data_IF_707642987820
#
_entry.id   IF_707642987820
#
_cell.length_a   1.000
_cell.length_b   1.000
_cell.length_c   1.000
_cell.angle_alpha   90.00
_cell.angle_beta   90.00
_cell.angle_gamma   90.00
#
_symmetry.space_group_name_H-M   'P 1'
#
loop_
_entity.id
_entity.type
_entity.pdbx_description
1 polymer ?
#
# COMPACT_ATOMS: atom_id res chain seq x y z
N UNK A 1 -16.75 -27.78 37.38
CA UNK A 1 -15.53 -27.49 36.05
C UNK A 1 -15.93 -28.13 34.71
N UNK A 2 -16.65 -29.36 34.78
CA UNK A 2 -17.38 -29.90 33.52
C UNK A 2 -18.44 -29.10 32.82
N UNK A 3 -18.75 -28.58 33.31
CA UNK A 3 -19.48 -27.26 32.64
C UNK A 3 -19.44 -26.30 31.58
N UNK A 4 -18.24 -25.27 32.43
CA UNK A 4 -17.64 -24.65 31.91
C UNK A 4 -17.08 -25.79 30.06
N UNK A 5 -16.02 -26.71 30.84
CA UNK A 5 -15.86 -27.11 29.57
C UNK A 5 -16.52 -27.51 27.98
N UNK A 6 -17.62 -27.78 28.55
CA UNK A 6 -19.06 -28.38 27.88
C UNK A 6 -19.48 -27.18 27.02
N UNK A 7 -19.86 -25.97 27.13
CA UNK A 7 -19.94 -24.98 27.10
C UNK A 7 -19.06 -24.03 26.09
N UNK A 8 -17.74 -24.35 26.85
CA UNK A 8 -16.58 -23.59 25.74
C UNK A 8 -16.33 -24.09 24.40
N UNK A 9 -16.41 -25.59 24.29
CA UNK A 9 -16.41 -26.05 23.30
C UNK A 9 -17.90 -26.51 22.36
N UNK A 10 -18.91 -26.14 22.98
CA UNK A 10 -19.96 -25.79 22.07
C UNK A 10 -20.14 -24.02 21.72
N UNK A 11 -19.37 -23.36 22.17
CA UNK A 11 -19.36 -22.28 22.10
C UNK A 11 -18.24 -22.09 20.63
N UNK A 12 -17.01 -23.06 20.82
CA UNK A 12 -15.89 -22.99 19.83
C UNK A 12 -16.37 -23.50 18.30
N UNK A 13 -17.71 -24.85 18.62
CA UNK A 13 -17.88 -25.31 17.32
C UNK A 13 -19.28 -24.42 16.61
N UNK A 14 -19.83 -23.79 18.02
CA UNK A 14 -20.37 -22.52 17.05
C UNK A 14 -19.49 -21.35 16.63
N UNK A 15 -18.41 -20.87 16.99
CA UNK A 15 -17.51 -20.45 16.24
C UNK A 15 -17.13 -20.79 14.57
N UNK A 16 -17.43 -22.16 14.11
CA UNK A 16 -17.07 -22.71 13.18
C UNK A 16 -17.98 -23.15 12.28
N UNK A 17 -19.66 -23.12 12.78
CA UNK A 17 -20.36 -23.87 12.43
C UNK A 17 -21.42 -22.49 11.16
N UNK A 18 -22.14 -22.81 10.39
CA UNK A 18 -23.00 -21.64 9.77
C UNK A 18 -24.02 -20.75 10.87
N UNK A 19 -24.47 -21.55 11.90
CA UNK A 19 -25.66 -21.30 12.82
C UNK A 19 -24.68 -20.43 13.68
N UNK A 20 -23.32 -19.62 13.89
CA UNK A 20 -22.86 -18.74 14.69
C UNK A 20 -22.84 -17.58 13.68
N UNK A 21 -22.69 -17.67 12.81
CA UNK A 21 -22.77 -16.48 11.36
C UNK A 21 -24.71 -16.38 11.91
N UNK A 22 -25.52 -16.82 11.99
CA UNK A 22 -27.33 -17.00 11.97
C UNK A 22 -27.22 -16.25 13.62
N UNK A 23 -26.76 -16.57 14.63
CA UNK A 23 -26.85 -16.19 15.76
C UNK A 23 -25.83 -14.31 15.85
N UNK A 24 -24.70 -14.20 15.50
CA UNK A 24 -24.48 -13.10 14.93
C UNK A 24 -25.39 -12.11 13.75
N UNK A 25 -25.65 -12.74 13.12
CA UNK A 25 -26.56 -11.70 12.10
C UNK A 25 -27.65 -11.62 13.06
N UNK A 26 -28.72 -12.60 13.49
CA UNK A 26 -29.93 -12.25 14.11
C UNK A 26 -29.73 -11.24 15.44
N UNK A 27 -28.33 -11.49 16.00
CA UNK A 27 -28.48 -10.47 17.25
C UNK A 27 -27.72 -9.24 16.85
N UNK A 28 -27.06 -8.84 15.85
CA UNK A 28 -26.67 -7.12 14.61
C UNK A 28 -27.78 -6.56 14.72
N UNK A 29 -28.97 -7.37 13.88
CA UNK A 29 -30.11 -6.83 13.17
C UNK A 29 -30.95 -6.37 14.74
N UNK A 30 -30.97 -7.28 15.49
CA UNK A 30 -31.31 -6.94 16.67
C UNK A 30 -30.55 -5.23 17.68
N UNK A 31 -29.18 -5.26 17.55
CA UNK A 31 -29.05 -4.04 18.14
C UNK A 31 -29.54 -3.03 16.92
N UNK A 32 -29.71 -3.19 15.64
CA UNK A 32 -29.86 -1.71 14.88
C UNK A 32 -30.83 -1.60 14.80
N UNK A 33 -32.16 -3.01 15.46
CA UNK A 33 -33.67 -2.60 15.91
C UNK A 33 -33.76 -1.65 17.49
N UNK A 34 -32.86 -1.94 18.09
CA UNK A 34 -32.83 -1.99 19.96
C UNK A 34 -31.97 -0.15 19.89
N UNK A 35 -31.89 0.35 19.61
CA UNK A 35 -31.51 1.86 19.31
C UNK A 35 -32.87 2.74 19.52
N UNK A 36 -33.85 1.93 19.42
CA UNK A 36 -35.15 2.15 19.82
C UNK A 36 -35.75 1.13 21.08
N UNK A 37 -35.76 1.58 21.98
CA UNK A 37 -36.55 0.51 23.59
C UNK A 37 -36.31 -0.67 24.01
N UNK A 38 -36.59 -1.19 25.10
CA UNK A 38 -36.27 -1.99 25.82
C UNK A 38 -37.31 -3.36 25.81
N UNK A 39 -36.68 -4.44 26.00
CA UNK A 39 -37.07 -5.49 26.28
C UNK A 39 -36.94 -6.59 25.07
N UNK A 40 -36.55 -8.14 24.97
CA UNK A 40 -36.63 -9.27 24.31
C UNK A 40 -36.47 -10.30 25.72
N UNK A 41 -37.13 -10.63 26.40
CA UNK A 41 -38.09 -12.31 26.51
C UNK A 41 -37.28 -12.98 26.52
N UNK A 42 -37.77 -14.22 27.77
CA UNK A 42 -37.47 -15.15 27.79
C UNK A 42 -37.90 -16.20 27.14
N UNK A 43 -36.74 -18.03 26.37
CA UNK A 43 -36.95 -18.54 26.46
C UNK A 43 -35.77 -19.72 26.63
N UNK A 44 -35.36 -20.68 26.72
CA UNK A 44 -34.81 -21.18 27.35
C UNK A 44 -33.25 -21.60 26.67
N UNK A 45 -32.11 -21.94 27.03
CA UNK A 45 -31.16 -22.33 26.30
C UNK A 45 -29.90 -20.69 26.40
N UNK A 46 -29.14 -20.89 27.44
CA UNK A 46 -28.32 -19.89 27.61
C UNK A 46 -27.64 -18.49 26.85
N UNK A 47 -28.60 -17.70 26.92
CA UNK A 47 -28.61 -16.33 26.38
C UNK A 47 -26.84 -15.59 26.57
N UNK A 48 -26.24 -16.40 25.80
CA UNK A 48 -24.59 -15.97 26.14
C UNK A 48 -25.13 -14.11 25.37
N UNK A 49 -24.57 -12.99 26.19
CA UNK A 49 -24.76 -11.72 25.96
C UNK A 49 -23.95 -11.55 24.54
N UNK A 50 -24.20 -11.22 23.50
CA UNK A 50 -22.70 -10.47 22.35
C UNK A 50 -21.81 -10.35 22.88
N UNK A 51 -21.74 -9.26 24.00
CA UNK A 51 -20.43 -9.18 24.23
C UNK A 51 -19.65 -10.47 25.19
N UNK A 52 -20.53 -11.12 25.37
CA UNK A 52 -19.68 -12.31 26.21
C UNK A 52 -18.90 -13.52 24.94
N UNK A 53 -19.79 -13.51 23.89
CA UNK A 53 -19.63 -14.12 22.65
C UNK A 53 -18.41 -13.50 21.78
N UNK A 54 -18.14 -12.45 21.84
CA UNK A 54 -17.16 -11.41 20.81
C UNK A 54 -16.16 -11.45 21.99
N UNK A 55 -15.97 -11.70 22.89
CA UNK A 55 -14.87 -11.51 24.29
C UNK A 55 -14.45 -13.03 23.74
N UNK A 56 -15.19 -13.89 24.19
CA UNK A 56 -14.32 -15.07 24.07
C UNK A 56 -13.81 -15.59 22.66
N UNK A 57 -14.43 -14.87 21.64
CA UNK A 57 -13.41 -15.16 20.31
C UNK A 57 -12.38 -14.21 20.61
N UNK A 58 -12.88 -13.12 21.07
CA UNK A 58 -11.49 -12.52 21.16
C UNK A 58 -9.81 -13.11 22.09
N UNK A 59 -10.82 -14.10 23.04
CA UNK A 59 -9.46 -14.67 23.99
C UNK A 59 -9.16 -16.15 22.70
N UNK A 60 -9.92 -16.80 21.94
CA UNK A 60 -9.63 -17.49 21.03
C UNK A 60 -8.51 -16.99 20.04
N UNK A 61 -8.80 -15.95 19.84
CA UNK A 61 -7.66 -15.22 18.65
C UNK A 61 -6.52 -14.40 18.98
N UNK A 62 -6.09 -14.50 20.39
CA UNK A 62 -5.04 -14.25 20.81
C UNK A 62 -4.36 -15.63 21.37
N UNK A 63 -4.76 -16.62 21.38
CA UNK A 63 -3.77 -17.92 21.45
C UNK A 63 -3.72 -18.50 20.12
N UNK A 64 -4.49 -18.05 18.41
CA UNK A 64 -4.39 -18.56 17.86
C UNK A 64 -3.27 -18.72 16.84
N UNK A 65 -2.82 -20.04 16.89
CA UNK A 65 -1.14 -19.74 15.81
C UNK A 65 -1.55 -20.71 14.21
N UNK A 66 -2.23 -21.73 14.05
CA UNK A 66 -2.53 -21.98 12.58
C UNK A 66 -4.14 -22.88 13.03
N UNK A 67 -4.70 -22.76 11.51
CA UNK A 67 -5.68 -23.88 11.58
C UNK A 67 -7.12 -22.69 10.84
N UNK A 68 -8.42 -23.48 10.89
CA UNK A 68 -9.40 -22.76 10.61
C UNK A 68 -9.69 -21.54 11.11
N UNK A 69 -10.02 -20.73 10.04
CA UNK A 69 -10.51 -19.01 10.91
C UNK A 69 -11.81 -19.13 11.24
N UNK A 70 -11.96 -18.96 12.64
CA UNK A 70 -13.73 -18.64 12.45
C UNK A 70 -15.02 -17.87 12.06
N UNK A 71 -15.93 -18.56 11.30
CA UNK A 71 -16.39 -17.83 10.26
C UNK A 71 -17.65 -16.73 10.55
N UNK A 72 -17.50 -16.63 12.45
CA UNK A 72 -17.71 -15.53 12.87
C UNK A 72 -17.57 -14.47 12.49
N UNK A 73 -15.77 -14.49 12.26
CA UNK A 73 -15.17 -13.12 11.73
C UNK A 73 -15.27 -12.68 10.69
N UNK A 74 -15.28 -14.05 8.97
CA UNK A 74 -15.72 -14.03 7.84
C UNK A 74 -17.62 -13.21 7.96
N UNK A 75 -18.34 -13.67 8.78
CA UNK A 75 -19.34 -12.94 8.78
C UNK A 75 -18.94 -11.38 8.92
N UNK A 76 -18.53 -10.95 10.41
CA UNK A 76 -18.24 -10.07 10.84
C UNK A 76 -17.85 -8.40 9.86
N UNK A 77 -17.16 -8.78 8.31
CA UNK A 77 -16.88 -7.57 7.48
C UNK A 77 -18.23 -7.68 6.51
N UNK A 78 -19.30 -8.22 6.35
CA UNK A 78 -20.87 -8.03 6.25
C UNK A 78 -21.37 -7.09 6.96
N UNK A 79 -21.10 -7.37 8.13
CA UNK A 79 -21.81 -6.05 9.10
C UNK A 79 -21.76 -4.97 8.79
N UNK A 80 -22.88 -3.85 9.46
CA UNK A 80 -22.38 -2.43 8.74
C UNK A 80 -21.77 -2.03 10.55
N UNK A 81 -22.31 -2.28 11.37
CA UNK A 81 -22.02 -1.97 12.90
C UNK A 81 -20.05 -3.03 13.20
N UNK A 82 -19.57 -3.31 12.43
CA UNK A 82 -18.44 -4.55 12.25
C UNK A 82 -17.88 -3.47 13.37
N UNK A 83 -17.16 -2.49 13.42
CA UNK A 83 -16.32 -1.66 14.11
C UNK A 83 -16.53 -1.64 15.36
N UNK A 84 -17.88 -1.45 16.13
CA UNK A 84 -17.97 -1.47 17.49
C UNK A 84 -17.75 -3.28 17.41
N UNK A 85 -18.29 -4.06 16.95
CA UNK A 85 -18.30 -5.41 17.51
C UNK A 85 -16.75 -6.05 17.33
N UNK A 86 -15.91 -5.35 16.71
CA UNK A 86 -14.51 -5.98 16.49
C UNK A 86 -13.82 -5.33 17.66
N UNK A 87 -14.02 -4.07 18.10
CA UNK A 87 -13.28 -3.54 19.63
C UNK A 87 -14.04 -4.37 20.60
N UNK A 88 -15.14 -5.25 21.04
CA UNK A 88 -15.11 -6.49 21.72
C UNK A 88 -14.46 -7.20 21.95
N UNK A 89 -14.04 -7.68 20.59
CA UNK A 89 -12.58 -8.97 20.51
C UNK A 89 -11.13 -8.66 21.00
N UNK A 90 -11.20 -7.19 21.17
CA UNK A 90 -9.87 -6.73 21.73
C UNK A 90 -8.44 -6.95 20.71
N UNK A 91 -8.86 -6.64 19.52
CA UNK A 91 -7.58 -6.45 18.52
C UNK A 91 -6.26 -6.36 18.76
N UNK A 92 -6.16 -5.72 20.23
CA UNK A 92 -4.30 -5.43 20.31
C UNK A 92 -3.69 -6.48 21.36
N UNK A 93 -4.86 -7.48 22.13
CA UNK A 93 -4.40 -8.82 22.96
C UNK A 93 -4.21 -9.96 21.22
N UNK A 94 -4.36 -9.93 20.03
CA UNK A 94 -4.82 -10.96 19.48
C UNK A 94 -3.43 -11.54 19.06
N UNK A 95 -3.05 -12.54 18.69
CA UNK A 95 -1.94 -13.38 18.11
C UNK A 95 -1.57 -12.27 17.07
N UNK A 96 -0.28 -12.39 16.25
CA UNK A 96 -0.17 -11.44 14.72
C UNK A 96 -0.44 -12.92 13.91
N UNK A 97 -0.38 -14.04 14.26
CA UNK A 97 -1.20 -14.81 12.80
C UNK A 97 -2.54 -14.47 12.95
N UNK A 98 -3.32 -14.58 13.65
CA UNK A 98 -5.01 -13.74 13.70
C UNK A 98 -4.62 -12.66 13.44
N UNK A 99 -4.05 -11.69 13.61
CA UNK A 99 -3.77 -10.63 12.96
C UNK A 99 -4.24 -10.41 10.98
N UNK A 100 -2.53 -11.42 10.57
CA UNK A 100 -2.66 -12.01 9.33
C UNK A 100 -3.75 -12.40 8.60
N UNK A 101 -4.40 -13.36 9.61
CA UNK A 101 -5.40 -13.94 8.46
C UNK A 101 -6.76 -12.72 8.75
N UNK A 102 -6.98 -11.92 9.91
CA UNK A 102 -8.13 -11.08 9.66
C UNK A 102 -7.74 -9.96 8.51
N UNK A 103 -6.30 -9.85 8.95
CA UNK A 103 -6.44 -8.61 7.60
C UNK A 103 -5.94 -9.34 5.87
N UNK A 104 -6.00 -10.67 5.69
CA UNK A 104 -6.79 -11.29 4.80
C UNK A 104 -8.01 -11.43 4.32
N UNK A 105 -8.88 -11.69 5.35
CA UNK A 105 -10.21 -11.29 4.83
C UNK A 105 -10.64 -10.13 5.12
N UNK A 106 -10.61 -9.02 5.55
CA UNK A 106 -10.80 -7.94 5.82
C UNK A 106 -10.14 -7.52 4.25
N UNK A 107 -8.89 -7.99 3.73
CA UNK A 107 -8.44 -6.89 2.38
C UNK A 107 -9.55 -7.47 1.13
N UNK A 108 -10.23 -8.26 0.84
CA UNK A 108 -11.73 -8.52 0.41
C UNK A 108 -12.36 -7.75 0.39
N UNK A 109 -12.99 -6.83 1.46
CA UNK A 109 -13.96 -5.98 1.79
C UNK A 109 -13.66 -4.83 1.30
N UNK A 110 -15.13 -3.74 1.09
CA UNK A 110 -14.76 -2.36 1.08
C UNK A 110 -14.52 -1.93 2.46
N UNK A 111 -14.45 -2.66 3.65
CA UNK A 111 -14.21 -1.92 4.67
C UNK A 111 -12.77 -1.81 5.00
N UNK A 112 -11.59 -2.95 4.24
CA UNK A 112 -10.42 -2.26 4.67
C UNK A 112 -9.85 -1.68 5.35
N UNK A 113 -9.81 -0.18 4.32
CA UNK A 113 -9.02 1.24 4.42
C UNK A 113 -9.48 1.16 5.85
N UNK A 114 -11.13 1.27 6.52
CA UNK A 114 -10.65 1.72 8.22
C UNK A 114 -10.60 0.65 9.30
N UNK A 115 -10.76 -0.50 8.78
CA UNK A 115 -9.79 -1.61 9.52
C UNK A 115 -7.82 -1.38 10.03
N UNK A 116 -7.40 -1.27 8.33
CA UNK A 116 -6.56 -1.18 8.40
C UNK A 116 -5.51 0.40 9.11
N UNK A 117 -6.52 1.35 9.35
CA UNK A 117 -6.51 2.63 10.42
C UNK A 117 -6.81 2.29 11.48
N UNK A 118 -7.60 1.24 12.41
CA UNK A 118 -8.09 1.30 13.47
C UNK A 118 -7.57 0.64 14.35
N UNK A 119 -6.92 -1.15 13.15
CA UNK A 119 -6.57 -1.74 13.96
C UNK A 119 -5.38 -2.69 14.02
N UNK A 120 -4.79 -2.25 12.56
CA UNK A 120 -3.62 -2.80 11.84
C UNK A 120 -2.44 -2.09 12.21
N UNK A 121 -2.77 -1.01 12.14
CA UNK A 121 -1.80 -0.05 12.27
C UNK A 121 -1.52 0.56 13.57
N UNK A 122 -2.19 0.41 15.02
CA UNK A 122 -1.91 0.43 16.06
C UNK A 122 -1.07 -0.47 16.59
N UNK A 123 -1.79 -1.66 16.05
CA UNK A 123 -0.58 -2.80 16.16
C UNK A 123 0.15 -3.20 15.92
N UNK A 124 0.79 -2.66 14.71
CA UNK A 124 2.16 -2.59 13.97
C UNK A 124 2.99 -1.26 14.68
N UNK A 125 2.33 -0.52 15.13
CA UNK A 125 3.14 0.36 15.83
C UNK A 125 3.82 0.32 17.29
N UNK A 126 2.97 -0.83 17.56
CA UNK A 126 3.35 -1.03 19.28
C UNK A 126 4.31 -2.31 19.15
N UNK A 127 4.09 -3.26 18.60
CA UNK A 127 4.99 -4.12 17.89
C UNK A 127 6.50 -3.87 17.69
N UNK A 128 6.68 -2.67 16.56
CA UNK A 128 7.88 -1.69 16.13
C UNK A 128 8.27 -1.66 17.70
N UNK A 129 7.66 -0.45 18.31
CA UNK A 129 7.86 0.21 19.68
C UNK A 129 8.81 -1.08 20.73
N UNK A 130 8.17 -1.89 20.97
CA UNK A 130 8.60 -2.92 21.88
C UNK A 130 9.47 -4.36 21.41
N UNK A 131 9.52 -4.72 19.96
CA UNK A 131 10.54 -5.55 19.47
C UNK A 131 11.51 -5.27 18.58
N UNK A 132 11.44 -3.91 18.21
CA UNK A 132 11.94 -2.87 17.48
C UNK A 132 12.21 -4.07 15.93
N UNK A 133 12.13 -4.98 15.78
CA UNK A 133 12.20 -6.50 14.63
C UNK A 133 10.99 -6.46 14.66
N UNK A 134 10.12 -6.62 13.33
CA UNK A 134 9.47 -6.86 13.28
C UNK A 134 8.40 -8.60 13.03
N UNK A 135 7.43 -8.86 13.86
CA UNK A 135 7.07 -10.68 13.60
C UNK A 135 6.55 -10.40 11.67
N UNK A 136 7.79 -11.94 11.56
CA UNK A 136 7.05 -12.40 10.18
C UNK A 136 5.32 -12.23 9.44
N UNK A 137 4.26 -12.60 10.46
CA UNK A 137 3.42 -12.27 10.14
C UNK A 137 2.74 -10.73 9.93
N UNK A 138 3.03 -9.99 10.88
CA UNK A 138 2.64 -8.78 11.29
C UNK A 138 2.90 -8.18 9.44
N UNK A 139 4.84 -8.27 9.38
CA UNK A 139 4.89 -7.94 7.87
C UNK A 139 4.43 -8.65 6.92
N UNK A 140 3.97 -9.96 6.93
CA UNK A 140 2.70 -10.30 5.74
C UNK A 140 1.58 -10.04 5.77
N UNK A 141 0.80 -9.40 6.79
CA UNK A 141 -0.32 -8.59 7.06
C UNK A 141 -0.39 -7.31 5.97
N UNK A 142 0.96 -6.20 6.52
CA UNK A 142 1.14 -4.94 5.61
C UNK A 142 1.47 -5.26 4.29
N UNK A 143 2.17 -6.40 3.75
CA UNK A 143 2.27 -6.71 2.17
C UNK A 143 0.58 -6.94 1.63
N UNK A 144 -0.25 -7.86 2.17
CA UNK A 144 -1.36 -8.00 2.08
C UNK A 144 -2.11 -6.32 2.24
N UNK A 145 -1.71 -5.78 3.02
CA UNK A 145 -2.72 -4.26 2.78
C UNK A 145 -2.43 -3.37 1.52
N UNK A 146 -1.09 -3.96 1.57
CA UNK A 146 -0.96 -2.64 0.21
C UNK A 146 -1.52 -3.72 -1.34
N UNK A 147 -2.14 -4.22 -1.02
CA UNK A 147 -3.27 -4.66 -2.27
C UNK A 147 -4.61 -3.78 -2.64
N UNK A 148 -4.75 -3.04 -1.68
CA UNK A 148 -5.66 -2.10 -1.29
C UNK A 148 -5.12 -0.58 -1.41
N UNK A 149 -4.70 0.14 -2.21
CA UNK A 149 -3.96 1.18 -2.11
C UNK A 149 -4.44 2.21 -1.52
N UNK A 150 -5.41 2.63 -1.42
CA UNK A 150 -6.71 3.64 -1.15
C UNK A 150 -6.47 3.97 0.29
N UNK A 151 -6.69 2.70 1.06
CA UNK A 151 -6.41 2.73 2.14
C UNK A 151 -4.75 2.93 3.35
N UNK A 152 -3.94 2.81 2.31
CA UNK A 152 -2.47 2.46 2.84
C UNK A 152 -1.59 3.63 2.65
N UNK A 153 -2.26 5.11 2.69
CA UNK A 153 -1.50 5.90 2.38
C UNK A 153 -0.98 6.53 3.69
N UNK A 154 0.59 6.11 3.98
CA UNK A 154 0.92 6.63 5.85
C UNK A 154 1.86 8.10 5.32
N UNK A 155 2.54 8.71 6.64
CA UNK A 155 3.10 9.88 6.74
C UNK A 155 4.44 9.72 6.12
N UNK A 156 5.17 8.43 5.46
CA UNK A 156 6.47 8.45 4.83
C UNK A 156 6.76 8.64 3.46
N UNK A 157 5.88 9.55 3.15
CA UNK A 157 5.40 9.77 1.60
C UNK A 157 6.53 10.13 0.62
N UNK A 158 7.76 10.47 1.26
CA UNK A 158 9.17 10.51 0.45
C UNK A 158 9.84 9.19 0.46
N UNK A 159 9.67 8.33 1.33
CA UNK A 159 10.34 7.49 0.94
C UNK A 159 9.89 6.31 0.29
N UNK A 160 8.46 6.12 0.37
CA UNK A 160 7.31 5.51 -0.75
C UNK A 160 7.73 5.95 -2.14
N UNK A 161 7.78 7.13 -2.21
CA UNK A 161 7.87 7.94 -3.55
C UNK A 161 9.36 7.40 -4.24
N UNK A 162 10.47 7.63 -2.87
CA UNK A 162 11.86 7.01 -3.50
C UNK A 162 11.74 5.51 -3.62
N UNK A 163 11.30 4.77 -3.40
CA UNK A 163 10.75 3.20 -3.79
C UNK A 163 9.79 3.00 -5.24
N UNK A 164 9.40 3.88 -5.25
CA UNK A 164 8.06 3.41 -6.51
C UNK A 164 9.26 3.93 -7.49
N UNK A 165 9.79 5.51 -7.47
CA UNK A 165 10.81 6.00 -8.64
C UNK A 165 12.12 5.25 -8.74
N UNK A 166 12.54 4.86 -7.90
CA UNK A 166 13.77 3.70 -7.75
C UNK A 166 13.58 2.53 -8.66
N UNK A 167 12.18 1.94 -8.89
CA UNK A 167 11.69 0.82 -9.85
C UNK A 167 11.78 0.71 -11.42
N UNK A 168 12.40 2.30 -11.98
CA UNK A 168 12.58 2.73 -12.88
C UNK A 168 11.69 2.07 -14.21
N UNK A 169 9.98 2.30 -13.52
CA UNK A 169 8.75 2.20 -14.78
C UNK A 169 8.89 3.79 -15.05
N UNK A 170 8.00 3.18 -16.29
CA UNK A 170 7.49 4.20 -17.42
C UNK A 170 6.47 5.17 -16.54
N UNK A 171 6.28 6.00 -16.16
CA UNK A 171 4.98 6.56 -15.62
C UNK A 171 4.23 7.24 -17.12
N UNK A 172 2.92 7.44 -16.69
CA UNK A 172 2.19 8.92 -17.27
C UNK A 172 2.50 10.29 -17.04
N UNK A 173 2.70 10.65 -18.15
CA UNK A 173 2.98 12.33 -18.07
C UNK A 173 2.58 12.84 -17.22
N UNK A 174 0.99 12.73 -16.96
CA UNK A 174 0.61 13.56 -15.90
C UNK A 174 0.60 12.98 -14.64
N UNK A 175 1.06 11.67 -13.91
CA UNK A 175 1.98 11.59 -12.82
C UNK A 175 3.26 11.98 -12.64
N UNK A 176 4.18 12.51 -13.81
CA UNK A 176 5.08 13.10 -13.50
C UNK A 176 4.94 14.52 -12.93
N UNK A 177 3.90 15.17 -14.05
CA UNK A 177 3.58 16.63 -13.60
C UNK A 177 2.88 16.60 -12.28
N UNK A 178 2.39 15.55 -11.52
CA UNK A 178 1.98 15.91 -10.06
C UNK A 178 2.75 15.62 -9.54
N UNK A 179 3.88 14.65 -9.80
CA UNK A 179 4.90 14.35 -8.66
C UNK A 179 6.02 15.76 -9.11
N UNK A 180 5.97 16.26 -9.89
CA UNK A 180 6.91 17.59 -10.36
C UNK A 180 6.00 18.62 -9.16
N UNK A 181 4.73 18.71 -9.35
CA UNK A 181 3.85 19.63 -8.62
C UNK A 181 4.06 19.64 -7.18
N UNK A 182 4.08 18.32 -6.78
CA UNK A 182 4.29 17.64 -5.54
C UNK A 182 5.42 18.64 -4.54
N UNK A 183 6.90 18.37 -5.44
CA UNK A 183 8.48 18.97 -4.47
C UNK A 183 8.17 20.53 -5.08
N UNK A 184 7.36 21.15 -5.74
CA UNK A 184 6.73 22.26 -5.82
C UNK A 184 6.32 23.02 -4.90
N UNK A 185 5.37 22.20 -4.05
CA UNK A 185 4.74 22.74 -2.61
C UNK A 185 5.44 22.89 -1.91
N UNK A 186 6.96 22.40 -1.92
CA UNK A 186 7.83 22.81 -0.30
C UNK A 186 8.79 23.98 -1.15
N UNK A 187 8.26 24.58 -2.10
CA UNK A 187 9.38 25.62 -2.53
C UNK A 187 9.24 26.96 -1.13
N UNK A 188 7.42 26.91 -0.71
CA UNK A 188 6.90 27.44 0.56
C UNK A 188 7.08 27.03 1.79
N UNK A 189 7.63 26.25 1.98
CA UNK A 189 7.88 25.42 3.08
C UNK A 189 9.50 26.08 3.90
N UNK A 190 9.53 27.25 4.82
CA UNK A 190 10.73 27.42 5.53
C UNK A 190 11.70 26.33 6.13
N UNK A 191 10.60 25.17 6.43
CA UNK A 191 11.60 23.97 7.14
C UNK A 191 12.82 23.31 6.34
N UNK A 192 13.80 23.14 7.15
CA UNK A 192 15.07 22.02 6.46
C UNK A 192 14.70 20.78 5.98
N UNK A 193 14.26 20.32 4.72
CA UNK A 193 14.07 19.19 4.47
C UNK A 193 14.98 17.98 4.61
N UNK A 194 14.08 16.72 5.08
CA UNK A 194 15.41 15.77 5.83
C UNK A 194 16.04 14.89 3.78
N UNK A 195 17.27 14.56 4.56
CA UNK A 195 18.18 13.67 3.16
C UNK A 195 17.22 12.81 2.30
N UNK A 196 16.21 12.32 3.05
CA UNK A 196 15.37 11.42 1.91
C UNK A 196 14.65 12.17 1.05
N UNK A 197 14.45 13.37 1.27
CA UNK A 197 13.67 14.27 0.16
C UNK A 197 14.69 14.52 -0.93
N UNK A 198 15.74 14.60 -0.59
CA UNK A 198 16.67 15.45 -1.80
C UNK A 198 17.27 13.67 -2.10
N UNK A 199 17.39 12.65 -1.94
CA UNK A 199 17.39 10.95 -2.85
C UNK A 199 16.59 11.01 -3.10
N UNK A 200 15.03 11.17 -2.64
CA UNK A 200 14.00 11.22 -3.97
C UNK A 200 13.67 12.06 -4.77
N UNK A 201 13.96 13.11 -4.56
CA UNK A 201 14.44 14.09 -5.61
C UNK A 201 15.37 13.80 -6.94
N UNK A 202 16.30 13.23 -6.31
CA UNK A 202 17.29 12.71 -7.37
C UNK A 202 16.97 11.56 -7.97
N UNK A 203 16.24 10.69 -7.85
CA UNK A 203 16.06 9.28 -8.26
C UNK A 203 14.96 9.69 -9.09
N UNK A 204 14.15 11.26 -8.91
CA UNK A 204 12.84 11.30 -9.65
C UNK A 204 13.63 11.83 -10.78
N UNK A 205 14.94 12.95 -10.78
CA UNK A 205 15.57 13.71 -11.61
C UNK A 205 16.32 12.78 -12.17
N UNK A 206 16.76 11.34 -11.91
CA UNK A 206 17.49 10.89 -12.75
C UNK A 206 16.72 10.26 -14.13
N UNK A 207 15.81 9.61 -13.48
CA UNK A 207 15.16 8.31 -14.22
C UNK A 207 14.09 9.39 -15.43
N UNK A 208 13.20 11.03 -14.95
CA UNK A 208 12.18 11.71 -15.72
C UNK A 208 12.69 12.41 -16.03
N UNK A 209 14.45 13.22 -16.39
CA UNK A 209 15.07 14.46 -16.92
C UNK A 209 14.45 14.77 -18.33
N UNK A 210 14.32 13.66 -19.24
CA UNK A 210 13.91 13.63 -20.42
C UNK A 210 12.17 14.21 -20.45
N UNK A 211 11.56 13.44 -19.92
CA UNK A 211 10.14 13.89 -19.75
C UNK A 211 9.25 15.15 -18.93
N UNK A 212 10.20 16.01 -18.48
CA UNK A 212 9.73 17.35 -17.86
C UNK A 212 9.41 18.41 -18.75
N UNK A 213 8.82 18.94 -18.50
CA UNK A 213 9.02 20.38 -18.91
C UNK A 213 9.70 21.89 -18.85
N UNK A 214 9.77 22.65 -19.71
CA UNK A 214 10.68 23.37 -19.30
C UNK A 214 10.71 24.14 -18.16
N UNK A 215 9.50 24.53 -18.02
CA UNK A 215 8.70 25.12 -16.57
C UNK A 215 9.46 25.06 -15.42
N UNK A 216 8.70 23.62 -15.35
CA UNK A 216 9.07 22.87 -14.35
C UNK A 216 10.41 22.99 -14.00
N UNK A 217 11.45 22.44 -14.67
CA UNK A 217 12.84 22.55 -14.31
C UNK A 217 13.51 23.85 -14.32
N UNK A 218 12.64 24.76 -14.41
CA UNK A 218 13.12 26.12 -14.17
C UNK A 218 13.04 26.54 -12.50
N UNK A 219 11.74 26.11 -12.22
CA UNK A 219 11.01 26.11 -11.00
C UNK A 219 12.07 24.70 -9.72
N UNK A 220 12.18 23.68 -10.09
CA UNK A 220 12.82 23.02 -9.27
C UNK A 220 15.09 23.52 -9.42
N UNK A 221 15.22 24.04 -10.04
CA UNK A 221 16.27 24.75 -10.46
C UNK A 221 16.44 25.84 -9.00
N UNK A 222 15.29 26.44 -9.30
CA UNK A 222 14.94 27.61 -7.74
C UNK A 222 14.52 26.98 -6.47
N UNK A 223 14.03 25.73 -6.83
CA UNK A 223 13.87 25.05 -5.34
C UNK A 223 15.58 24.73 -4.94
N UNK A 224 16.02 24.20 -5.69
CA UNK A 224 17.19 23.70 -5.22
C UNK A 224 18.20 24.63 -4.50
N UNK A 225 18.45 26.04 -5.48
CA UNK A 225 18.53 27.13 -4.72
C UNK A 225 18.35 27.78 -2.99
N UNK A 226 17.05 27.29 -2.46
CA UNK A 226 16.69 27.71 -1.54
C UNK A 226 16.70 26.15 -0.80
N UNK A 227 16.46 25.24 -1.11
CA UNK A 227 16.60 23.85 -0.64
C UNK A 227 17.81 23.14 -1.04
N UNK A 228 19.10 23.22 -0.02
CA UNK A 228 20.49 22.66 -0.78
C UNK A 228 21.09 21.73 0.58
N UNK A 229 21.54 20.74 -0.41
CA UNK A 229 22.25 19.70 0.61
C UNK A 229 23.96 19.68 -0.08
N UNK A 230 24.29 19.76 0.72
CA UNK A 230 25.99 20.12 0.24
C UNK A 230 26.60 18.54 -0.82
N UNK A 231 26.12 17.62 -1.01
CA UNK A 231 26.50 16.18 -1.75
C UNK A 231 25.59 16.30 -2.72
N UNK A 232 24.48 16.01 -2.24
CA UNK A 232 23.07 16.18 -3.54
C UNK A 232 22.88 16.94 -4.47
N UNK A 233 22.69 18.07 -3.68
CA UNK A 233 21.93 19.41 -4.68
C UNK A 233 23.08 19.80 -5.83
N UNK A 234 23.93 19.37 -5.83
CA UNK A 234 24.56 19.79 -7.08
C UNK A 234 24.85 18.30 -8.52
N UNK A 235 24.85 17.10 -8.07
CA UNK A 235 24.42 15.90 -8.78
C UNK A 235 22.53 16.39 -9.34
N UNK A 236 21.65 16.92 -8.72
CA UNK A 236 20.19 17.15 -9.24
C UNK A 236 20.25 18.20 -10.27
N UNK A 237 21.46 19.38 -10.37
CA UNK A 237 21.64 20.46 -11.53
C UNK A 237 21.97 20.03 -12.00
N UNK A 238 23.44 18.75 -11.91
CA UNK A 238 24.09 18.45 -12.78
C UNK A 238 23.36 17.28 -13.94
N UNK A 239 22.32 16.89 -13.50
CA UNK A 239 21.48 16.08 -14.22
C UNK A 239 20.18 16.87 -14.99
N UNK A 240 19.55 17.76 -14.38
CA UNK A 240 19.01 18.72 -15.09
C UNK A 240 19.15 19.32 -16.15
N UNK A 241 20.48 19.97 -15.55
CA UNK A 241 21.59 20.87 -16.86
C UNK A 241 21.83 19.71 -18.48
N UNK A 242 21.75 18.63 -17.93
CA UNK A 242 22.13 17.02 -19.09
C UNK A 242 20.75 17.01 -19.67
N UNK A 243 19.85 17.68 -19.17
CA UNK A 243 18.27 17.26 -19.93
C UNK A 243 17.68 17.84 -20.73
N UNK A 244 17.13 17.31 -22.05
CA UNK A 244 16.74 17.73 -22.77
C UNK A 244 15.14 18.31 -22.67
N UNK A 245 14.44 18.82 -22.87
CA UNK A 245 12.81 19.50 -22.33
C UNK A 245 12.41 18.73 -23.46
N UNK A 246 10.89 18.45 -22.72
CA UNK A 246 9.96 17.31 -23.52
C UNK A 246 8.92 18.24 -24.54
N UNK A 247 9.35 17.62 -25.71
CA UNK A 247 8.72 18.68 -26.82
C UNK A 247 9.50 19.35 -27.73
N UNK A 248 11.08 19.05 -26.96
CA UNK A 248 12.23 19.87 -27.91
C UNK A 248 12.16 19.35 -29.24
N UNK A 249 11.91 19.54 -30.60
CA UNK A 249 12.55 19.26 -31.61
C UNK A 249 13.63 19.46 -31.84
N UNK A 250 14.37 18.48 -32.55
CA UNK A 250 15.57 18.82 -32.62
C UNK A 250 16.40 19.69 -33.31
N UNK A 251 16.84 20.93 -32.69
CA UNK A 251 17.13 21.95 -33.81
C UNK A 251 18.84 21.44 -34.21
N UNK A 252 18.30 20.54 -35.68
CA UNK A 252 19.34 20.61 -36.46
C UNK A 252 20.20 21.84 -36.75
N UNK A 253 20.89 22.27 -35.98
CA UNK A 253 21.81 23.37 -36.55
C UNK A 253 23.63 23.05 -35.41
N UNK A 254 23.66 22.26 -36.46
CA UNK A 254 25.17 21.94 -36.21
C UNK A 254 25.61 20.21 -36.15
N UNK A 255 25.21 19.49 -36.84
CA UNK A 255 26.39 19.03 -37.96
C UNK A 255 25.54 17.50 -38.59
N UNK A 256 24.70 17.50 -39.62
CA UNK A 256 24.32 16.81 -40.08
C UNK A 256 25.13 16.80 -41.99
N UNK A 257 26.66 16.13 -41.94
CA UNK A 257 26.95 16.04 -43.64
C UNK A 257 25.85 15.07 -43.77
N UNK A 258 25.54 16.14 -45.32
CA UNK A 258 24.50 15.37 -45.52
C UNK A 258 24.51 13.63 -46.08
N UNK A 259 24.13 13.10 -46.01
CA UNK A 259 23.85 11.49 -45.77
C UNK A 259 22.20 11.81 -47.06
N UNK A 260 22.57 12.15 -48.36
CA UNK A 260 22.14 12.27 -49.10
C UNK A 260 21.26 10.29 -49.24
N UNK A 261 19.91 10.70 -49.16
CA UNK A 261 18.94 9.76 -49.06
C UNK A 261 18.43 9.35 -50.89
N UNK A 262 19.17 9.05 -51.78
CA UNK A 262 18.79 8.75 -52.78
C UNK A 262 18.53 6.87 -52.66
N UNK A 263 17.40 6.14 -52.81
CA UNK A 263 17.03 5.18 -52.49
C UNK A 263 18.35 4.10 -53.42
N UNK A 264 19.10 3.55 -52.80
CA UNK A 264 20.23 2.53 -54.04
C UNK A 264 19.50 1.63 -54.14
N UNK A 265 19.55 1.72 -55.70
CA UNK A 265 19.43 1.12 -56.61
C UNK A 265 19.91 -0.27 -56.60
N UNK A 266 20.11 -1.43 -56.03
CA UNK A 266 20.76 -2.55 -55.76
C UNK A 266 20.31 -3.41 -57.19
N UNK A 267 20.99 -2.78 -58.77
CA UNK A 267 21.41 -3.66 -59.83
C UNK A 267 22.24 -5.24 -59.65
N UNK A 268 21.19 -5.77 -60.04
CA UNK A 268 21.39 -7.60 -59.75
C UNK A 268 22.82 -7.96 -60.39
N UNK A 269 23.69 -7.18 -61.57
CA UNK A 269 24.14 -7.70 -62.41
C UNK A 269 25.27 -6.83 -62.22
N UNK A 270 25.96 -6.22 -60.76
CA UNK A 270 27.33 -5.79 -60.44
C UNK A 270 27.67 -6.28 -59.17
N UNK A 271 27.64 -7.50 -59.43
CA UNK A 271 28.59 -8.14 -58.63
C UNK A 271 29.84 -8.82 -58.47
N UNK A 272 30.72 -8.30 -57.11
CA UNK A 272 32.03 -8.16 -57.72
C UNK A 272 32.27 -10.15 -57.74
N UNK A 273 33.67 -10.28 -58.51
CA UNK A 273 33.80 -11.84 -58.67
C UNK A 273 34.54 -11.94 -57.36
N UNK A 274 34.10 -13.25 -56.65
CA UNK A 274 35.09 -13.38 -55.54
C UNK A 274 36.31 -14.21 -55.98
N UNK A 275 37.33 -13.97 -55.57
CA UNK A 275 38.47 -14.50 -56.11
C UNK A 275 38.35 -16.31 -55.40
N UNK A 276 38.42 -17.09 -55.90
CA UNK A 276 38.82 -18.63 -55.59
C UNK A 276 40.31 -18.25 -55.24
N UNK A 277 40.51 -18.88 -53.89
CA UNK A 277 41.79 -19.01 -53.54
C UNK A 277 41.97 -20.75 -54.12
N UNK A 278 43.11 -20.82 -54.51
CA UNK A 278 43.14 -22.10 -55.06
C UNK A 278 44.46 -23.17 -54.15
N UNK A 279 43.75 -23.88 -53.37
CA UNK A 279 44.52 -25.43 -53.03
C UNK A 279 44.00 -26.92 -53.53
#
# INVERSE_FOLDING_TARGET
MACSEKEEKLLLDAFFHKDGASIAKRVSDAITSSLEEKHIAATGAAFVSITDYYRKLGEFMSLYTNGKMPKALNHLTRLENWESLLKLTQPESWSPNAMYKATNMFASSTKAERFYELFLLPRVREDIRIHKKRHFCLYQSLKKALFKPKGFYFPCVSYFMKAILEKKYALAHLAIDAVAAHFLRFCKETKVMPVIWHQTLLAFVQRYKHELRKEDKKSLTSLLEKQNHELITPEIVRELVSSRNRGEMVDNSHSASTINNKPIKEDWFDMPQVPMEED
#
